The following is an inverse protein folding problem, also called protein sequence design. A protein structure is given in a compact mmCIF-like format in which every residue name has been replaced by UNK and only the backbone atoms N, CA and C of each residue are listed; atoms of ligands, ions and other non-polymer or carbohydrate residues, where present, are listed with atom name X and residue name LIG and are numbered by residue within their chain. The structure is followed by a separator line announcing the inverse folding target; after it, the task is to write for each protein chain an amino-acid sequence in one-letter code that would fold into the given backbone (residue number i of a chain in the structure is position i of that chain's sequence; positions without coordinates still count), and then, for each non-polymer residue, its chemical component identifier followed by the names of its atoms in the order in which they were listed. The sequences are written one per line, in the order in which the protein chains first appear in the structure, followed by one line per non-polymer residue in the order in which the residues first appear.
data_IF_684671117656
#
_entry.id   IF_684671117656
#
_cell.length_a   1.000
_cell.length_b   1.000
_cell.length_c   1.000
_cell.angle_alpha   90.00
_cell.angle_beta   90.00
_cell.angle_gamma   90.00
#
_symmetry.space_group_name_H-M   'P 1'
#
loop_
_entity.id
_entity.type
_entity.pdbx_description
1 polymer ?
#
# COMPACT_ATOMS: atom_id res chain seq x y z
N UNK A 1 26.37 15.80 24.72
CA UNK A 1 25.81 14.99 24.09
C UNK A 1 26.29 13.56 24.40
N UNK A 2 26.12 12.89 25.33
CA UNK A 2 26.82 12.15 26.39
C UNK A 2 26.41 10.46 24.95
N UNK A 3 25.74 10.36 23.93
CA UNK A 3 25.48 9.97 23.31
C UNK A 3 25.56 9.64 21.98
N UNK A 4 26.31 10.72 21.79
CA UNK A 4 27.27 11.44 20.07
C UNK A 4 28.33 10.53 19.60
N UNK A 5 29.08 9.69 20.87
CA UNK A 5 30.62 9.11 20.44
C UNK A 5 29.15 8.05 19.94
N UNK A 6 29.13 7.20 21.19
CA UNK A 6 28.58 6.25 21.12
C UNK A 6 27.48 5.47 19.54
N UNK A 7 26.56 6.80 19.58
CA UNK A 7 25.58 6.52 18.68
C UNK A 7 26.01 6.89 17.02
N UNK A 8 27.02 8.07 16.54
CA UNK A 8 26.89 8.55 15.85
C UNK A 8 28.84 8.18 15.11
N UNK A 9 29.34 8.16 16.02
CA UNK A 9 30.98 8.17 15.79
C UNK A 9 31.87 6.45 15.76
N UNK A 10 31.18 6.03 16.68
CA UNK A 10 31.10 4.35 16.81
C UNK A 10 30.79 3.79 16.09
N UNK A 11 31.46 2.78 14.86
CA UNK A 11 31.02 2.33 13.59
C UNK A 11 30.84 0.62 13.77
N UNK A 12 31.26 0.05 15.27
CA UNK A 12 30.97 -1.42 15.46
C UNK A 12 29.57 -1.16 15.92
N UNK A 13 28.53 -1.91 15.66
CA UNK A 13 27.45 -1.65 16.34
C UNK A 13 27.53 -2.82 17.51
N UNK A 14 27.99 -3.14 17.93
CA UNK A 14 28.33 -3.95 19.25
C UNK A 14 28.61 -3.09 20.22
N UNK A 15 29.74 -2.69 19.86
CA UNK A 15 30.84 -1.82 20.96
C UNK A 15 29.59 -0.43 21.10
N UNK A 16 28.71 -0.02 20.24
CA UNK A 16 28.18 1.22 19.77
C UNK A 16 26.91 1.12 20.85
N UNK A 17 26.54 -0.19 20.46
CA UNK A 17 25.08 -0.48 21.81
C UNK A 17 25.56 -0.43 23.59
N UNK A 18 26.70 -1.46 23.65
CA UNK A 18 27.53 -1.41 24.62
C UNK A 18 27.71 -0.13 25.23
N UNK A 19 28.62 0.98 24.29
CA UNK A 19 28.82 1.98 24.89
C UNK A 19 27.66 2.73 25.43
N UNK A 20 26.71 2.97 24.82
CA UNK A 20 25.77 3.95 24.53
C UNK A 20 24.66 3.02 25.73
N UNK A 21 24.82 1.85 25.64
CA UNK A 21 24.12 0.97 26.91
C UNK A 21 24.34 1.77 28.44
N UNK A 22 26.06 2.02 28.41
CA UNK A 22 26.64 2.89 29.57
C UNK A 22 26.55 3.95 29.81
N UNK A 23 26.43 4.82 28.57
CA UNK A 23 25.99 6.45 28.71
C UNK A 23 24.55 6.35 29.25
N UNK A 24 23.55 5.57 29.47
CA UNK A 24 21.94 5.26 29.19
C UNK A 24 22.16 5.68 30.86
N UNK A 25 22.94 4.86 31.56
CA UNK A 25 22.95 4.90 32.97
C UNK A 25 23.35 5.97 34.17
N UNK A 26 24.21 6.80 32.87
CA UNK A 26 24.74 8.16 33.68
C UNK A 26 23.47 9.29 33.35
N UNK A 27 22.41 8.86 32.52
CA UNK A 27 21.41 9.85 31.73
C UNK A 27 20.26 9.32 32.63
N UNK A 28 20.07 8.23 33.39
CA UNK A 28 18.91 8.03 34.31
C UNK A 28 18.30 9.15 34.79
N UNK A 29 19.27 9.59 35.86
CA UNK A 29 18.72 10.59 36.87
C UNK A 29 18.21 11.52 36.22
N UNK A 30 18.61 12.53 35.60
CA UNK A 30 18.73 13.83 34.79
C UNK A 30 16.82 13.26 34.07
N UNK A 31 17.19 12.35 32.96
CA UNK A 31 16.23 11.75 32.46
C UNK A 31 14.78 11.57 33.14
N UNK A 32 14.74 11.22 34.01
CA UNK A 32 13.66 10.57 35.50
C UNK A 32 13.19 12.44 35.64
N UNK A 33 14.42 13.17 35.81
CA UNK A 33 13.74 14.99 36.97
C UNK A 33 12.84 15.26 35.64
N UNK A 34 13.55 15.11 33.65
CA UNK A 34 12.76 15.91 33.02
C UNK A 34 11.70 15.39 32.10
N UNK A 35 11.53 13.84 32.46
CA UNK A 35 10.25 13.00 32.40
C UNK A 35 8.86 13.85 33.44
N UNK A 36 9.41 14.34 34.64
CA UNK A 36 8.47 14.83 36.13
C UNK A 36 8.03 15.94 35.49
N UNK A 37 9.50 16.83 34.97
CA UNK A 37 8.89 17.86 34.48
C UNK A 37 8.29 18.54 33.31
N UNK A 38 8.29 17.72 32.43
CA UNK A 38 7.00 17.57 31.21
C UNK A 38 6.05 17.10 31.54
N UNK A 39 5.53 15.98 32.12
CA UNK A 39 4.24 15.78 32.69
C UNK A 39 3.74 16.95 33.59
N UNK A 40 4.86 17.42 34.65
CA UNK A 40 4.20 18.57 35.51
C UNK A 40 3.45 19.94 34.98
N UNK A 41 4.66 20.12 33.93
CA UNK A 41 4.57 21.48 32.78
C UNK A 41 2.85 21.06 31.72
N UNK A 42 2.50 20.28 31.51
CA UNK A 42 1.79 19.32 30.36
C UNK A 42 0.34 18.73 31.43
N UNK A 43 0.51 19.13 32.82
CA UNK A 43 -0.45 18.20 33.11
C UNK A 43 -2.12 18.49 32.83
N UNK A 44 -2.50 19.20 32.27
CA UNK A 44 -3.77 19.69 31.88
C UNK A 44 -4.21 19.15 30.35
N UNK A 45 -2.80 18.51 29.81
CA UNK A 45 -2.83 17.81 28.09
C UNK A 45 -2.89 16.27 28.15
N UNK A 46 -2.14 15.92 29.28
CA UNK A 46 -1.45 14.02 29.49
C UNK A 46 -1.28 13.75 30.70
N UNK A 47 -1.37 13.04 30.79
CA UNK A 47 -0.77 12.15 32.50
C UNK A 47 0.40 11.65 32.45
N UNK A 48 1.32 11.29 33.17
CA UNK A 48 2.44 10.80 33.36
C UNK A 48 2.75 9.23 32.45
N UNK A 49 2.06 8.73 33.11
CA UNK A 49 0.73 7.53 32.60
C UNK A 49 1.00 7.29 30.99
N UNK A 50 0.33 8.41 30.18
CA UNK A 50 0.30 8.63 29.02
C UNK A 50 1.36 8.97 28.03
N UNK A 51 2.73 9.87 29.08
CA UNK A 51 3.48 10.14 28.61
C UNK A 51 4.46 8.73 28.13
N UNK A 52 4.26 7.82 29.18
CA UNK A 52 5.00 6.51 29.32
C UNK A 52 4.59 5.49 28.59
N UNK A 53 3.28 5.65 28.03
CA UNK A 53 2.83 4.90 27.06
C UNK A 53 3.39 5.19 25.83
N UNK A 54 3.47 6.88 25.53
CA UNK A 54 3.51 7.29 24.40
C UNK A 54 4.89 6.78 23.70
N UNK A 55 5.96 6.67 25.12
CA UNK A 55 7.36 6.53 24.93
C UNK A 55 7.67 5.35 24.78
N UNK A 56 7.00 4.30 25.55
CA UNK A 56 7.20 2.64 26.53
C UNK A 56 6.68 1.75 24.82
N UNK A 57 5.52 2.17 23.91
CA UNK A 57 5.11 1.63 22.70
C UNK A 57 5.12 2.15 21.62
N UNK A 58 5.59 1.48 20.96
CA UNK A 58 5.71 1.43 19.13
C UNK A 58 4.37 1.06 18.18
N UNK A 59 4.07 1.78 17.71
CA UNK A 59 2.84 1.16 16.75
C UNK A 59 3.96 0.87 15.02
N UNK A 60 3.13 -0.10 14.63
CA UNK A 60 3.73 -0.80 13.63
C UNK A 60 3.06 -0.14 12.35
N UNK A 61 3.77 0.26 11.56
CA UNK A 61 3.79 0.87 10.35
C UNK A 61 4.09 0.28 9.38
N UNK A 62 3.13 -0.23 8.49
CA UNK A 62 3.64 -1.14 7.40
C UNK A 62 3.24 -0.49 5.90
N UNK A 63 4.39 0.04 5.19
CA UNK A 63 5.07 0.64 4.28
C UNK A 63 4.70 -0.09 2.81
N UNK A 64 3.80 -0.19 2.57
CA UNK A 64 4.01 -1.28 1.13
C UNK A 64 4.18 -0.58 -0.59
N UNK A 65 5.06 -1.45 -0.90
CA UNK A 65 5.81 -0.45 -2.38
C UNK A 65 4.62 -0.77 -3.70
N UNK A 66 4.82 -0.36 -5.15
CA UNK A 66 4.55 -0.83 -5.91
C UNK A 66 5.25 -1.77 -6.37
N UNK A 67 4.97 -2.02 -7.41
CA UNK A 67 5.18 -3.38 -8.17
C UNK A 67 4.59 -4.08 -9.65
N UNK A 68 3.62 -3.70 -9.54
CA UNK A 68 2.37 -4.63 -10.68
C UNK A 68 2.54 -5.82 -9.98
N UNK A 69 3.00 -7.07 -10.90
CA UNK A 69 3.23 -8.52 -10.68
C UNK A 69 4.34 -8.54 -10.26
N UNK A 70 5.03 -8.17 -9.38
CA UNK A 70 6.20 -8.17 -8.61
C UNK A 70 5.56 -8.35 -7.50
N UNK A 71 4.55 -7.48 -6.19
CA UNK A 71 3.90 -7.20 -5.54
C UNK A 71 3.57 -8.65 -4.81
N UNK A 72 3.47 -9.56 -5.57
CA UNK A 72 2.79 -10.88 -5.03
C UNK A 72 3.49 -11.36 -4.14
N UNK A 73 5.20 -11.32 -4.01
CA UNK A 73 5.66 -11.77 -3.31
C UNK A 73 5.72 -10.82 -1.64
N UNK A 74 4.68 -9.56 -1.43
CA UNK A 74 4.14 -9.18 -0.16
C UNK A 74 3.30 -10.15 0.41
N UNK A 75 2.80 -10.78 -0.13
CA UNK A 75 1.47 -11.74 0.44
C UNK A 75 1.98 -12.68 1.58
N UNK A 76 3.25 -12.93 0.78
CA UNK A 76 4.01 -14.25 1.69
C UNK A 76 4.59 -13.49 2.78
N UNK A 77 5.20 -12.08 2.09
CA UNK A 77 5.80 -11.30 3.94
C UNK A 77 5.08 -10.90 4.76
N UNK A 78 3.79 -10.25 4.88
CA UNK A 78 3.01 -10.17 5.10
C UNK A 78 2.06 -11.64 5.99
N UNK A 79 2.14 -12.39 5.59
CA UNK A 79 1.77 -14.00 6.14
C UNK A 79 3.04 -14.13 7.28
N UNK A 80 4.30 -14.11 6.60
CA UNK A 80 5.30 -14.47 7.85
C UNK A 80 5.66 -12.91 8.92
N UNK A 81 5.19 -12.12 8.71
CA UNK A 81 5.04 -11.00 9.72
C UNK A 81 3.96 -10.81 10.81
N UNK A 82 2.87 -11.69 9.60
CA UNK A 82 1.69 -11.65 11.10
C UNK A 82 1.81 -13.23 12.07
N UNK A 83 2.53 -14.10 11.37
CA UNK A 83 2.73 -15.37 12.07
C UNK A 83 3.49 -15.27 13.38
N UNK A 84 4.58 -14.17 13.21
CA UNK A 84 5.34 -13.22 13.92
C UNK A 84 4.78 -12.40 15.73
N UNK A 85 3.23 -12.72 15.04
CA UNK A 85 2.66 -11.92 16.04
C UNK A 85 2.22 -10.36 15.70
N UNK A 86 2.97 -9.57 14.69
CA UNK A 86 3.56 -8.43 14.16
C UNK A 86 2.43 -7.91 13.23
N UNK A 87 1.11 -7.69 14.20
CA UNK A 87 0.01 -7.07 13.15
C UNK A 87 0.17 -5.32 13.36
N UNK A 88 0.10 -5.14 11.83
CA UNK A 88 0.21 -3.77 11.59
C UNK A 88 -1.27 -2.33 12.12
N UNK A 89 -0.46 -1.82 12.63
CA UNK A 89 -1.44 -0.74 13.53
C UNK A 89 -1.74 0.43 12.13
N UNK A 90 -1.02 0.23 11.25
CA UNK A 90 -1.61 1.43 10.05
C UNK A 90 -0.57 0.77 8.67
N UNK A 91 -1.53 0.34 7.80
CA UNK A 91 -1.06 0.11 6.63
C UNK A 91 -0.73 1.40 5.84
N UNK A 92 0.42 1.54 4.88
CA UNK A 92 0.41 2.97 3.74
C UNK A 92 0.85 1.90 2.39
N UNK A 93 -0.23 2.46 1.24
CA UNK A 93 0.46 1.54 -0.13
C UNK A 93 0.35 2.17 -1.52
N UNK A 94 1.09 2.19 -2.36
CA UNK A 94 1.14 2.63 -3.63
C UNK A 94 1.39 1.61 -4.96
N UNK A 95 0.42 1.50 -5.65
CA UNK A 95 0.03 0.75 -6.82
C UNK A 95 -0.59 -0.69 -5.82
N UNK A 96 0.59 -1.55 -6.51
CA UNK A 96 -0.41 -2.85 -5.71
C UNK A 96 0.43 -2.71 -4.11
N UNK A 97 0.88 -2.30 -3.70
CA UNK A 97 1.21 -2.27 -2.56
C UNK A 97 -0.56 -1.64 -1.81
N UNK A 98 -1.04 -0.86 -2.26
CA UNK A 98 -2.66 -0.38 -2.09
C UNK A 98 -3.75 -1.41 -2.24
N UNK A 99 -3.39 -2.58 -3.37
CA UNK A 99 -4.15 -3.47 -3.38
C UNK A 99 -4.40 -4.06 -2.29
N UNK A 100 -3.11 -4.62 -1.81
CA UNK A 100 -2.27 -5.83 -0.90
C UNK A 100 -2.81 -5.23 0.46
N UNK A 101 -2.48 -3.60 0.65
CA UNK A 101 -2.64 -3.06 1.97
C UNK A 101 -4.23 -3.04 1.91
N UNK A 102 -5.20 -2.58 1.10
CA UNK A 102 -6.66 -2.70 1.43
C UNK A 102 -7.43 -3.97 1.94
N UNK A 103 -6.53 -4.95 1.11
CA UNK A 103 -7.06 -6.57 1.56
C UNK A 103 -6.49 -6.73 3.15
N UNK A 104 -5.52 -6.73 3.18
CA UNK A 104 -5.18 -6.80 4.92
C UNK A 104 -5.54 -6.10 5.60
N UNK A 105 -5.94 -5.24 5.40
CA UNK A 105 -6.67 -4.08 6.67
C UNK A 105 -8.15 -3.82 6.88
N UNK A 106 -8.91 -5.24 5.92
CA UNK A 106 -10.36 -4.98 6.09
C UNK A 106 -11.06 -5.70 6.77
N UNK A 107 -10.67 -6.20 7.85
CA UNK A 107 -10.73 -7.29 9.10
C UNK A 107 -9.65 -7.90 10.04
N UNK A 108 -10.13 -7.87 11.28
CA UNK A 108 -9.45 -8.43 12.43
C UNK A 108 -9.63 -9.59 13.05
N UNK A 109 -9.26 -11.03 13.15
CA UNK A 109 -8.07 -11.23 12.42
C UNK A 109 -7.72 -11.23 11.15
N UNK A 110 -6.82 -10.99 10.54
CA UNK A 110 -6.68 -10.83 9.41
C UNK A 110 -6.45 -12.54 8.88
N UNK A 111 -7.08 -13.26 7.63
CA UNK A 111 -7.53 -14.20 6.82
C UNK A 111 -6.34 -14.62 6.10
N UNK A 112 -5.27 -14.19 6.19
CA UNK A 112 -4.40 -14.21 5.36
C UNK A 112 -4.22 -15.34 4.08
N UNK A 113 -4.75 -16.67 4.50
CA UNK A 113 -4.67 -17.64 4.36
C UNK A 113 -5.50 -17.62 2.74
N UNK A 114 -6.89 -17.28 3.54
CA UNK A 114 -8.10 -17.19 2.13
C UNK A 114 -7.85 -16.30 1.38
N UNK A 115 -7.01 -15.35 1.83
CA UNK A 115 -6.61 -13.96 0.60
C UNK A 115 -5.82 -14.70 -0.13
N UNK A 116 -4.88 -15.90 -0.24
CA UNK A 116 -3.94 -16.27 -1.11
C UNK A 116 -4.72 -17.22 -1.58
N UNK A 117 -5.99 -17.81 -1.12
CA UNK A 117 -6.93 -18.97 -1.83
C UNK A 117 -7.10 -17.65 -2.67
N UNK A 118 -8.34 -16.54 -2.60
CA UNK A 118 -9.05 -15.79 -3.54
C UNK A 118 -7.65 -15.09 -4.41
N UNK A 119 -6.84 -14.44 -4.25
CA UNK A 119 -5.49 -14.23 -5.20
C UNK A 119 -5.37 -15.35 -6.41
N UNK A 120 -5.36 -17.01 -6.05
CA UNK A 120 -5.20 -17.90 -6.59
C UNK A 120 -6.12 -17.62 -8.01
N UNK A 121 -7.61 -17.31 -7.56
CA UNK A 121 -8.83 -16.83 -8.49
C UNK A 121 -8.21 -15.95 -9.52
N UNK A 122 -7.46 -15.31 -9.54
CA UNK A 122 -7.38 -13.71 -10.43
C UNK A 122 -6.97 -14.31 -11.88
N UNK A 123 -7.32 -13.84 -12.65
CA UNK A 123 -6.91 -13.91 -13.94
C UNK A 123 -7.55 -12.78 -14.86
N UNK A 124 -6.66 -12.36 -15.96
CA UNK A 124 -6.60 -11.26 -16.75
C UNK A 124 -7.93 -11.09 -17.06
N UNK A 125 -8.93 -11.46 -17.48
CA UNK A 125 -10.32 -11.65 -17.89
C UNK A 125 -11.16 -10.88 -17.08
N UNK A 126 -10.48 -11.21 -15.98
CA UNK A 126 -11.32 -10.70 -14.74
C UNK A 126 -11.00 -9.47 -14.02
N UNK A 127 -9.87 -8.96 -14.11
CA UNK A 127 -9.19 -7.91 -13.68
C UNK A 127 -8.66 -6.71 -14.58
N UNK A 128 -8.81 -7.35 -16.05
CA UNK A 128 -8.70 -6.20 -16.93
C UNK A 128 -10.46 -6.29 -18.33
N UNK A 129 -10.59 -5.16 -18.19
CA UNK A 129 -11.79 -4.97 -19.46
C UNK A 129 -11.36 -3.93 -20.52
N UNK A 130 -12.28 -3.76 -21.07
CA UNK A 130 -12.23 -3.00 -22.39
C UNK A 130 -12.23 -1.25 -22.28
N UNK A 131 -11.34 -0.77 -22.67
CA UNK A 131 -11.12 0.41 -22.65
C UNK A 131 -12.69 1.30 -22.63
N UNK A 132 -12.75 2.13 -21.38
CA UNK A 132 -13.73 2.99 -21.20
C UNK A 132 -14.37 4.55 -21.86
N UNK A 133 -14.95 4.86 -22.46
CA UNK A 133 -15.25 5.88 -22.97
C UNK A 133 -15.33 7.64 -22.18
N UNK A 134 -15.55 7.23 -21.34
CA UNK A 134 -16.14 8.48 -20.42
C UNK A 134 -15.26 8.56 -19.62
N UNK A 135 -14.25 9.06 -18.85
CA UNK A 135 -13.35 9.60 -18.29
C UNK A 135 -13.38 11.06 -17.86
N UNK A 136 -13.36 11.21 -16.32
CA UNK A 136 -13.39 11.88 -15.29
C UNK A 136 -12.06 12.32 -14.72
N UNK A 137 -11.68 11.58 -14.25
CA UNK A 137 -10.71 11.74 -13.33
C UNK A 137 -9.14 10.51 -13.28
N UNK A 138 -9.26 9.88 -14.04
CA UNK A 138 -8.05 9.04 -14.87
C UNK A 138 -7.66 9.46 -16.18
N UNK A 139 -6.29 9.44 -16.42
CA UNK A 139 -5.47 8.87 -17.63
C UNK A 139 -5.99 8.13 -18.81
N UNK A 140 -5.36 8.42 -19.83
CA UNK A 140 -5.77 7.07 -20.99
C UNK A 140 -5.01 6.26 -20.90
N UNK A 141 -5.70 4.92 -20.81
CA UNK A 141 -5.04 3.32 -20.89
C UNK A 141 -5.49 2.42 -21.59
N UNK A 142 -4.63 1.84 -22.07
CA UNK A 142 -5.44 0.97 -22.85
C UNK A 142 -5.92 -0.39 -22.61
N UNK A 143 -6.31 -0.89 -20.93
CA UNK A 143 -6.98 -1.54 -20.63
C UNK A 143 -7.79 -0.62 -19.48
N UNK A 144 -8.94 -1.24 -19.01
CA UNK A 144 -9.83 -0.76 -17.97
C UNK A 144 -9.04 -1.64 -17.08
N UNK A 145 -8.80 -0.87 -15.70
CA UNK A 145 -8.65 -1.98 -14.29
C UNK A 145 -10.22 -2.47 -13.83
N UNK A 146 -10.39 -3.62 -14.01
CA UNK A 146 -11.63 -4.19 -13.27
C UNK A 146 -11.12 -4.64 -12.08
N UNK A 147 -10.52 -4.11 -11.18
CA UNK A 147 -10.38 -4.55 -9.73
C UNK A 147 -11.45 -4.15 -8.88
N UNK A 148 -12.32 -3.29 -8.78
CA UNK A 148 -13.95 -2.53 -8.67
C UNK A 148 -14.52 -4.00 -8.84
N UNK A 149 -14.89 -4.25 -10.26
CA UNK A 149 -15.81 -5.40 -10.17
C UNK A 149 -14.60 -6.95 -9.87
N UNK A 150 -13.60 -7.19 -9.82
CA UNK A 150 -13.29 -8.64 -9.10
C UNK A 150 -13.09 -8.62 -7.88
N UNK A 151 -13.34 -7.31 -7.04
CA UNK A 151 -12.80 -7.41 -5.30
C UNK A 151 -14.17 -6.73 -5.16
N UNK A 152 -15.15 -6.55 -5.84
CA UNK A 152 -16.84 -5.57 -5.08
C UNK A 152 -17.31 -6.76 -4.02
N UNK A 153 -17.78 -8.11 -4.21
CA UNK A 153 -17.62 -9.16 -2.95
C UNK A 153 -16.74 -9.01 -2.02
N UNK A 154 -15.52 -8.73 -1.76
CA UNK A 154 -14.51 -8.43 -0.99
C UNK A 154 -14.83 -7.00 -0.23
N UNK A 155 -15.15 -6.16 -0.51
CA UNK A 155 -15.26 -4.85 -0.33
C UNK A 155 -16.78 -4.47 0.00
N UNK A 156 -17.60 -5.36 -0.03
CA UNK A 156 -18.93 -5.19 0.57
C UNK A 156 -18.70 -5.40 1.96
N UNK A 157 -19.62 -4.85 2.76
CA UNK A 157 -20.20 -4.56 4.29
C UNK A 157 -21.35 -5.81 4.42
N UNK A 158 -21.59 -6.32 5.28
CA UNK A 158 -23.14 -6.95 5.75
C UNK A 158 -23.96 -6.28 5.20
N UNK A 159 -24.53 -4.72 5.31
CA UNK A 159 -25.67 -4.63 4.42
C UNK A 159 -25.66 -4.27 2.91
N UNK A 160 -24.79 -4.87 2.60
CA UNK A 160 -24.54 -4.69 1.14
C UNK A 160 -23.95 -3.31 0.58
N UNK A 161 -23.50 -2.79 1.16
CA UNK A 161 -23.23 -1.26 0.91
C UNK A 161 -21.33 -1.46 0.22
N UNK A 162 -20.98 -0.78 -0.39
CA UNK A 162 -19.44 -0.78 -0.69
C UNK A 162 -18.68 -0.03 0.80
N UNK A 163 -17.79 -0.90 0.94
CA UNK A 163 -16.78 -0.17 1.91
C UNK A 163 -15.79 0.58 1.84
N UNK A 164 -16.01 1.76 3.18
CA UNK A 164 -15.55 3.06 2.83
C UNK A 164 -14.35 2.54 3.58
N UNK A 165 -13.30 3.58 2.78
CA UNK A 165 -11.96 3.58 3.74
C UNK A 165 -11.85 3.75 5.21
N UNK A 166 -13.14 4.67 5.93
CA UNK A 166 -13.25 4.31 7.38
C UNK A 166 -13.71 3.17 7.69
N UNK A 167 -14.34 2.51 6.82
CA UNK A 167 -14.63 1.41 7.25
C UNK A 167 -13.33 0.26 7.37
N UNK A 168 -12.34 0.12 7.35
CA UNK A 168 -11.02 -0.68 7.31
C UNK A 168 -10.50 -0.73 8.75
N UNK A 169 -10.62 -1.78 9.66
CA UNK A 169 -10.37 -2.30 10.31
C UNK A 169 -8.99 -2.08 11.24
N UNK A 170 -7.94 -2.10 10.39
CA UNK A 170 -6.55 -1.59 10.32
C UNK A 170 -7.21 -0.07 9.23
N UNK A 171 -6.22 1.24 9.77
CA UNK A 171 -6.43 1.81 9.39
C UNK A 171 -4.99 2.21 7.93
N UNK A 172 -6.09 2.21 6.86
CA UNK A 172 -5.05 2.04 5.68
C UNK A 172 -5.08 3.43 5.05
N UNK A 173 -4.16 3.86 4.27
CA UNK A 173 -4.28 4.67 3.00
C UNK A 173 -3.64 4.51 1.75
N UNK A 174 -4.29 4.91 0.87
CA UNK A 174 -3.73 4.46 -0.74
C UNK A 174 -2.94 6.05 -1.12
N UNK A 175 -2.13 6.09 -1.63
CA UNK A 175 -1.15 6.88 -2.74
C UNK A 175 -1.27 7.07 -3.89
N UNK A 176 -1.91 7.79 -4.20
CA UNK A 176 -2.09 7.77 -6.07
C UNK A 176 -0.89 8.90 -6.27
N UNK A 177 -0.88 9.30 -7.43
CA UNK A 177 -0.29 10.39 -8.12
C UNK A 177 -1.15 11.34 -9.23
N UNK A 178 -0.77 12.27 -8.68
CA UNK A 178 -1.98 13.37 -9.13
C UNK A 178 -1.13 14.30 -10.67
N UNK A 179 -1.31 14.49 -11.81
CA UNK A 179 -0.81 14.88 -12.97
C UNK A 179 -1.03 16.42 -12.40
N UNK A 180 -0.01 17.27 -12.39
CA UNK A 180 0.05 18.86 -12.60
C UNK A 180 -0.67 18.76 -13.95
N UNK A 181 -1.82 20.22 -13.58
CA UNK A 181 -2.25 20.61 -14.66
C UNK A 181 -1.59 20.99 -15.91
N UNK A 182 -0.90 22.10 -15.68
CA UNK A 182 0.26 22.48 -16.73
C UNK A 182 1.29 21.62 -17.45
N UNK A 183 1.72 20.27 -17.09
CA UNK A 183 1.97 19.34 -17.70
C UNK A 183 0.72 18.37 -18.28
N UNK A 184 0.23 18.25 -17.69
CA UNK A 184 -1.68 17.65 -17.92
C UNK A 184 -1.35 18.27 -19.70
N UNK A 185 -1.69 19.66 -19.72
CA UNK A 185 -1.79 20.59 -20.98
C UNK A 185 -1.06 20.39 -21.89
N UNK A 186 -0.10 19.76 -21.89
CA UNK A 186 0.96 19.95 -22.48
C UNK A 186 1.22 18.18 -22.99
N UNK A 187 0.85 17.28 -22.20
CA UNK A 187 0.85 16.32 -22.78
C UNK A 187 0.50 15.63 -24.44
N UNK A 188 0.88 14.70 -25.38
CA UNK A 188 0.69 14.27 -26.55
C UNK A 188 -1.08 14.06 -26.26
N UNK A 189 -1.42 14.59 -27.53
CA UNK A 189 -2.90 14.43 -27.55
C UNK A 189 -3.43 12.50 -27.31
N UNK A 190 -2.50 11.96 -27.66
CA UNK A 190 -3.03 10.31 -26.99
C UNK A 190 -2.98 10.04 -25.88
N UNK A 191 -2.60 11.05 -25.03
CA UNK A 191 -2.66 10.83 -23.18
C UNK A 191 -4.22 11.44 -23.16
N UNK A 192 -4.42 12.27 -24.32
CA UNK A 192 -5.64 13.52 -24.20
C UNK A 192 -6.73 13.26 -24.95
N UNK A 193 -6.36 12.59 -25.90
CA UNK A 193 -6.99 12.10 -26.73
C UNK A 193 -8.77 10.91 -26.61
N UNK A 194 -9.44 11.21 -26.45
CA UNK A 194 -10.58 9.51 -26.65
C UNK A 194 -10.80 9.28 -27.49
N UNK A 195 -10.60 9.37 -28.76
CA UNK A 195 -10.95 8.73 -29.85
C UNK A 195 -9.96 8.16 -30.63
N UNK A 196 -8.67 8.33 -30.38
CA UNK A 196 -7.75 7.14 -30.91
C UNK A 196 -7.84 5.94 -30.28
N UNK A 197 -7.56 5.88 -28.98
CA UNK A 197 -7.56 4.35 -28.65
C UNK A 197 -8.41 3.67 -29.22
N UNK A 198 -9.91 4.11 -29.17
CA UNK A 198 -10.69 3.37 -30.14
C UNK A 198 -10.33 3.04 -31.16
N UNK A 199 -10.15 4.01 -32.09
CA UNK A 199 -10.16 3.28 -33.69
C UNK A 199 -8.86 2.50 -33.80
N UNK A 200 -7.87 2.02 -32.79
CA UNK A 200 -6.97 1.15 -33.28
C UNK A 200 -7.38 0.09 -32.45
N UNK A 201 -7.59 -0.17 -31.73
CA UNK A 201 -9.00 -1.62 -30.83
C UNK A 201 -9.60 -2.62 -31.84
N UNK A 202 -10.08 -1.80 -33.39
CA UNK A 202 -11.00 -2.57 -34.24
C UNK A 202 -10.26 -2.97 -35.24
N UNK A 203 -8.93 -2.64 -35.62
CA UNK A 203 -8.21 -2.79 -36.60
C UNK A 203 -6.94 -4.32 -36.17
N UNK A 204 -7.55 -4.95 -35.06
CA UNK A 204 -6.37 -5.69 -34.49
C UNK A 204 -7.22 -7.58 -35.25
N UNK A 205 -6.65 -8.15 -36.13
CA UNK A 205 -6.83 -9.36 -36.28
C UNK A 205 -6.29 -10.20 -34.56
N UNK A 206 -7.34 -10.88 -34.16
CA UNK A 206 -6.98 -11.99 -33.18
C UNK A 206 -5.77 -13.22 -33.55
N UNK A 207 -4.47 -12.51 -33.74
CA UNK A 207 -3.45 -13.32 -33.84
C UNK A 207 -2.54 -13.29 -32.42
N UNK A 208 -1.93 -14.82 -32.29
CA UNK A 208 -1.60 -15.30 -30.66
C UNK A 208 -0.14 -15.09 -30.50
N UNK A 209 0.18 -13.20 -31.00
CA UNK A 209 1.44 -13.03 -31.14
C UNK A 209 1.68 -12.13 -29.52
N UNK A 210 2.10 -12.38 -28.72
CA UNK A 210 1.82 -11.81 -27.25
C UNK A 210 2.10 -10.38 -27.07
N UNK A 211 0.82 -9.85 -26.03
CA UNK A 211 0.94 -8.50 -25.94
C UNK A 211 2.17 -8.06 -25.13
N UNK A 212 3.01 -8.80 -24.90
CA UNK A 212 4.29 -8.24 -24.04
C UNK A 212 4.83 -6.60 -24.53
N UNK A 213 5.12 -7.13 -25.74
CA UNK A 213 6.31 -5.91 -26.58
C UNK A 213 5.34 -4.84 -26.38
N UNK A 214 4.05 -4.71 -26.69
CA UNK A 214 3.64 -3.03 -27.16
C UNK A 214 3.63 -2.60 -25.02
N UNK A 215 2.84 -3.78 -24.18
CA UNK A 215 2.89 -3.78 -22.45
C UNK A 215 3.85 -2.43 -22.50
N UNK A 216 5.46 -3.83 -22.86
CA UNK A 216 6.64 -3.07 -22.49
C UNK A 216 6.89 -1.74 -22.74
N UNK A 217 6.79 -1.30 -24.44
CA UNK A 217 6.69 -0.18 -24.62
C UNK A 217 6.06 1.01 -24.10
N UNK A 218 4.85 0.78 -23.38
CA UNK A 218 3.74 1.64 -22.71
C UNK A 218 4.43 2.05 -21.19
N UNK A 219 4.84 1.24 -20.54
CA UNK A 219 5.19 0.71 -19.39
C UNK A 219 6.77 2.00 -19.73
N UNK A 220 7.56 1.91 -20.56
CA UNK A 220 8.64 3.26 -20.88
C UNK A 220 7.96 4.01 -20.55
N UNK A 221 7.10 4.27 -21.43
CA UNK A 221 6.10 6.07 -21.52
C UNK A 221 6.11 6.16 -19.78
N UNK A 222 5.73 5.43 -19.11
CA UNK A 222 5.01 5.34 -17.57
C UNK A 222 6.30 6.35 -16.35
N UNK A 223 7.75 6.09 -17.31
CA UNK A 223 9.11 6.64 -16.66
C UNK A 223 8.62 8.34 -16.90
N UNK A 224 8.01 8.58 -18.00
CA UNK A 224 8.00 10.20 -18.08
C UNK A 224 7.17 10.43 -17.40
N UNK A 225 6.36 9.93 -16.22
CA UNK A 225 5.16 10.36 -15.14
C UNK A 225 6.32 10.00 -13.68
N UNK A 226 7.27 9.47 -13.91
CA UNK A 226 8.38 9.22 -12.67
C UNK A 226 9.03 10.80 -12.03
N UNK A 227 8.43 12.05 -12.57
CA UNK A 227 9.15 13.45 -12.52
C UNK A 227 8.05 13.75 -11.41
N UNK A 228 8.95 14.37 -10.39
CA UNK A 228 7.71 15.63 -9.41
C UNK A 228 7.11 16.75 -9.90
N UNK A 229 8.54 16.93 -10.99
CA UNK A 229 7.63 18.24 -11.65
C UNK A 229 6.75 17.69 -12.70
N UNK A 230 6.02 16.91 -13.06
CA UNK A 230 4.73 16.16 -13.90
C UNK A 230 3.51 15.43 -12.79
N UNK A 231 4.50 14.95 -11.70
CA UNK A 231 3.38 14.51 -10.75
C UNK A 231 3.47 14.91 -9.21
N UNK A 232 2.34 15.08 -8.70
CA UNK A 232 2.19 14.77 -7.04
C UNK A 232 1.97 13.73 -6.45
N UNK A 233 2.89 13.36 -5.29
CA UNK A 233 1.85 12.25 -4.45
C UNK A 233 0.28 12.98 -3.80
N UNK A 234 -0.40 12.21 -3.24
CA UNK A 234 -1.87 12.64 -3.11
C UNK A 234 -2.04 11.20 -1.88
N UNK A 235 -2.52 11.47 -0.80
CA UNK A 235 -2.63 10.45 -0.07
C UNK A 235 -4.35 10.29 0.20
N UNK A 236 -5.07 9.33 -0.24
CA UNK A 236 -6.51 8.78 -0.15
C UNK A 236 -6.53 7.94 1.28
N UNK A 237 -7.23 8.71 2.52
CA UNK A 237 -7.37 7.92 3.15
C UNK A 237 -9.01 8.12 4.07
N UNK A 238 -9.35 7.81 5.53
CA UNK A 238 -10.76 7.60 5.52
C UNK A 238 -10.37 8.39 7.00
N UNK A 239 -9.92 9.34 6.62
CA UNK A 239 -9.78 9.89 8.30
C UNK A 239 -10.55 11.69 7.72
N UNK A 240 -11.10 11.42 6.89
CA UNK A 240 -11.45 13.10 6.25
C UNK A 240 -13.10 12.48 5.72
N UNK A 241 -14.27 12.52 6.34
CA UNK A 241 -15.33 12.03 5.75
C UNK A 241 -15.80 12.76 4.65
N UNK A 242 -15.52 14.31 4.30
CA UNK A 242 -15.69 14.70 2.90
C UNK A 242 -14.67 13.86 1.91
N UNK A 243 -14.14 13.16 1.97
CA UNK A 243 -12.96 12.35 1.02
C UNK A 243 -12.83 10.94 1.62
N UNK A 244 -14.22 10.76 1.95
CA UNK A 244 -14.32 9.10 2.47
C UNK A 244 -14.56 8.33 1.39
N UNK A 245 -13.72 7.86 0.47
CA UNK A 245 -14.12 7.27 -0.78
C UNK A 245 -14.13 5.79 -0.49
N UNK A 246 -14.91 4.90 -1.61
CA UNK A 246 -15.15 3.54 -1.25
C UNK A 246 -12.95 2.86 -1.27
N UNK A 247 -13.32 2.15 -0.87
CA UNK A 247 -11.82 1.55 -0.83
C UNK A 247 -10.99 1.04 -2.20
N UNK A 248 -11.74 0.23 -2.94
CA UNK A 248 -11.57 -0.39 -3.77
C UNK A 248 -11.33 0.67 -5.36
N UNK A 249 -11.92 1.97 -5.29
CA UNK A 249 -11.84 3.08 -5.91
C UNK A 249 -10.24 3.78 -5.60
N UNK A 250 -9.93 3.69 -4.32
CA UNK A 250 -8.99 4.36 -4.05
C UNK A 250 -7.50 3.68 -4.00
N UNK A 251 -7.68 2.11 -3.98
CA UNK A 251 -6.99 0.78 -4.41
C UNK A 251 -6.74 1.01 -6.28
N UNK A 252 -7.95 0.78 -6.61
CA UNK A 252 -7.61 0.76 -8.07
C UNK A 252 -7.24 2.17 -8.96
N UNK A 253 -7.29 3.53 -8.05
CA UNK A 253 -6.68 4.43 -9.06
C UNK A 253 -5.07 4.33 -8.43
N UNK A 254 -4.55 3.91 -7.49
CA UNK A 254 -3.62 3.76 -6.83
C UNK A 254 -2.68 2.96 -7.48
N UNK A 255 -3.76 1.89 -8.21
CA UNK A 255 -2.46 0.54 -9.34
C UNK A 255 -2.82 1.15 -10.84
N UNK A 256 -3.74 2.66 -11.27
CA UNK A 256 -3.74 3.20 -12.55
C UNK A 256 -2.49 3.09 -13.52
N UNK A 257 -2.06 2.01 -14.05
CA UNK A 257 -0.36 2.66 -14.42
C UNK A 257 -0.60 3.50 -15.70
N UNK A 258 -0.04 4.86 -15.57
CA UNK A 258 -0.44 5.80 -16.74
C UNK A 258 0.04 5.38 -18.17
N UNK A 259 -0.40 5.20 -18.88
CA UNK A 259 -0.61 4.69 -20.38
C UNK A 259 -1.29 3.44 -20.52
N UNK A 260 -1.12 2.58 -19.77
CA UNK A 260 -1.59 1.01 -19.41
C UNK A 260 -2.97 0.78 -19.06
N UNK A 261 -3.22 1.01 -17.83
CA UNK A 261 -4.32 0.96 -16.76
C UNK A 261 -4.77 1.77 -16.31
N UNK A 262 -6.24 1.98 -16.38
CA UNK A 262 -7.23 3.04 -16.16
C UNK A 262 -8.64 2.73 -15.60
N UNK A 263 -8.22 3.23 -14.24
CA UNK A 263 -9.55 3.25 -13.64
C UNK A 263 -10.32 4.42 -13.54
N UNK A 264 -11.57 3.95 -13.52
CA UNK A 264 -12.90 5.09 -13.20
C UNK A 264 -14.22 4.60 -12.47
N UNK A 265 -14.36 5.40 -11.23
CA UNK A 265 -15.59 5.32 -10.55
C UNK A 265 -16.76 4.72 -11.15
N UNK A 266 -17.84 3.75 -10.66
CA UNK A 266 -18.99 3.59 -11.22
C UNK A 266 -19.68 4.10 -10.05
N UNK A 267 -19.58 3.90 -8.97
CA UNK A 267 -20.63 4.85 -7.96
C UNK A 267 -20.65 6.24 -8.36
N UNK A 268 -21.54 6.84 -8.43
CA UNK A 268 -21.72 8.26 -8.65
C UNK A 268 -21.80 9.23 -7.40
N UNK A 269 -21.86 8.67 -6.38
CA UNK A 269 -21.52 9.46 -5.15
C UNK A 269 -19.86 9.59 -4.66
N UNK A 270 -19.35 8.85 -5.80
CA UNK A 270 -17.41 8.82 -5.55
C UNK A 270 -17.50 10.11 -6.82
N UNK A 271 -17.72 10.56 -7.52
CA UNK A 271 -17.57 11.53 -8.82
C UNK A 271 -17.15 13.26 -7.67
N UNK A 272 -18.49 13.72 -7.46
CA UNK A 272 -18.01 14.64 -6.51
C UNK A 272 -16.67 14.07 -5.39
N UNK A 273 -16.09 13.82 -4.74
CA UNK A 273 -15.21 13.36 -3.77
C UNK A 273 -13.99 13.68 -4.86
N UNK A 274 -14.22 12.76 -5.76
CA UNK A 274 -12.32 12.68 -6.47
C UNK A 274 -12.33 13.93 -7.35
N UNK A 275 -13.90 15.02 -8.08
CA UNK A 275 -13.39 16.19 -8.63
C UNK A 275 -12.75 17.09 -7.50
N UNK A 276 -13.63 16.90 -6.43
CA UNK A 276 -12.59 17.95 -4.71
C UNK A 276 -11.19 17.95 -4.76
N UNK A 277 -10.93 16.19 -4.95
CA UNK A 277 -9.70 15.66 -4.58
C UNK A 277 -8.84 16.28 -5.79
N UNK A 278 -9.35 16.28 -7.11
CA UNK A 278 -8.57 16.90 -7.76
C UNK A 278 -8.41 19.09 -8.03
N UNK A 279 -9.53 18.95 -8.00
CA UNK A 279 -8.99 20.24 -7.40
C UNK A 279 -8.56 20.99 -6.25
N UNK A 280 -8.47 20.58 -5.07
CA UNK A 280 -7.77 20.90 -3.66
C UNK A 280 -6.21 20.31 -4.09
N UNK A 281 -6.05 19.88 -5.05
CA UNK A 281 -4.71 19.21 -5.00
C UNK A 281 -4.21 19.90 -6.66
N UNK A 282 -4.56 20.88 -7.22
CA UNK A 282 -4.70 21.42 -8.85
C UNK A 282 -3.88 20.61 -9.77
N UNK A 283 -4.61 19.03 -9.63
CA UNK A 283 -4.17 18.25 -10.96
C UNK A 283 -5.55 18.22 -11.86
N UNK A 284 -4.85 17.54 -12.46
CA UNK A 284 -6.08 17.24 -14.23
C UNK A 284 -6.35 15.86 -14.26
N UNK A 285 -5.56 14.76 -13.61
CA UNK A 285 -5.82 13.76 -13.23
C UNK A 285 -4.94 12.40 -12.04
N UNK A 286 -5.98 11.66 -12.28
CA UNK A 286 -5.03 10.45 -10.96
C UNK A 286 -4.68 9.27 -12.19
N UNK A 287 -3.55 9.04 -11.39
CA UNK A 287 -2.91 7.41 -12.03
C UNK A 287 -2.40 7.09 -11.11
N UNK A 288 -1.17 5.89 -11.22
CA UNK A 288 -0.32 4.94 -10.11
C UNK A 288 0.29 5.62 -9.29
N UNK A 289 0.04 5.36 -7.97
CA UNK A 289 1.12 5.75 -6.96
C UNK A 289 2.40 6.20 -6.97
N UNK A 290 2.84 4.56 -7.53
CA UNK A 290 4.35 4.66 -7.78
C UNK A 290 5.26 5.30 -8.88
N UNK A 291 4.45 6.42 -9.60
CA UNK A 291 4.90 7.77 -10.63
C UNK A 291 5.58 8.71 -9.54
N UNK A 292 4.52 8.90 -8.57
CA UNK A 292 5.00 9.96 -7.65
C UNK A 292 5.74 9.31 -6.22
N UNK A 293 5.51 8.17 -5.73
CA UNK A 293 6.27 7.47 -4.43
C UNK A 293 6.03 6.24 -4.56
N UNK A 294 6.82 5.87 -4.97
CA UNK A 294 6.47 4.09 -4.97
C UNK A 294 6.38 3.25 -3.74
N UNK A 295 7.33 3.92 -3.09
CA UNK A 295 7.73 3.15 -1.28
C UNK A 295 7.39 4.36 -0.60
N UNK A 296 5.97 4.51 0.26
CA UNK A 296 5.89 6.15 0.33
C UNK A 296 6.06 6.35 1.90
N UNK A 297 7.57 6.32 2.66
CA UNK A 297 7.78 6.12 3.63
C UNK A 297 7.40 7.44 4.57
N UNK A 298 8.23 8.11 3.37
CA UNK A 298 7.88 10.11 4.13
C UNK A 298 6.60 10.34 4.03
N UNK A 299 5.76 10.18 3.05
CA UNK A 299 3.92 10.27 3.55
C UNK A 299 3.75 9.47 4.85
N UNK A 300 4.09 7.90 4.91
CA UNK A 300 3.80 7.38 5.81
C UNK A 300 4.18 8.13 7.44
N UNK A 301 5.56 8.84 7.09
CA UNK A 301 5.60 8.88 8.59
C UNK A 301 5.14 10.39 9.07
N UNK A 302 4.87 11.30 7.71
CA UNK A 302 3.85 12.91 7.72
C UNK A 302 2.66 12.38 8.48
N UNK A 303 1.76 10.79 8.16
CA UNK A 303 1.28 11.01 8.21
C UNK A 303 0.66 10.10 10.03
N UNK A 304 1.74 9.52 10.00
CA UNK A 304 1.81 9.45 11.51
C UNK A 304 2.04 10.81 12.53
N UNK A 305 2.94 11.57 12.10
CA UNK A 305 3.00 12.94 12.89
C UNK A 305 2.50 13.71 12.62
N UNK A 306 1.26 13.75 12.10
CA UNK A 306 -0.15 14.39 11.96
C UNK A 306 -1.40 14.09 12.85
N UNK A 307 -1.18 13.11 13.79
CA UNK A 307 -1.86 12.14 14.68
C UNK A 307 -2.86 10.97 13.91
N UNK A 308 -2.78 10.52 12.47
CA UNK A 308 -3.10 9.51 12.19
C UNK A 308 -3.55 8.43 12.99
N UNK A 309 -2.26 7.61 14.00
CA UNK A 309 -2.64 6.65 14.80
C UNK A 309 -2.87 6.93 16.04
N UNK A 310 -3.07 8.32 16.54
CA UNK A 310 -2.96 8.91 17.97
C UNK A 310 -1.66 8.66 18.27
N UNK A 311 -0.69 8.12 18.35
CA UNK A 311 0.56 8.48 18.47
C UNK A 311 1.51 8.69 17.52
N UNK A 312 2.76 9.21 17.83
CA UNK A 312 4.05 9.59 17.17
C UNK A 312 5.68 9.01 17.06
N UNK A 313 5.08 7.55 18.15
CA UNK A 313 6.21 6.36 18.49
C UNK A 313 5.87 5.45 17.37
N UNK A 314 6.38 5.60 16.45
CA UNK A 314 5.96 3.90 15.27
C UNK A 314 7.36 3.72 14.86
N UNK A 315 7.32 2.37 14.62
CA UNK A 315 8.42 1.85 13.97
C UNK A 315 7.79 1.41 12.62
N UNK A 316 9.03 1.95 11.28
CA UNK A 316 8.26 2.11 9.70
C UNK A 316 8.86 0.43 9.52
N UNK A 317 8.37 -0.12 8.99
CA UNK A 317 8.55 -1.33 8.54
C UNK A 317 8.58 -1.66 6.51
N UNK A 318 9.21 -1.15 5.83
CA UNK A 318 8.88 -0.74 4.16
C UNK A 318 9.46 -2.14 3.23
N UNK A 319 8.38 -2.34 2.23
CA UNK A 319 8.56 -3.59 1.72
C UNK A 319 8.75 -2.95 -0.24
N UNK A 320 9.73 -3.12 -0.86
CA UNK A 320 10.14 -2.81 -1.67
C UNK A 320 10.42 -4.12 -2.59
N UNK A 321 9.50 -4.28 -3.54
CA UNK A 321 10.28 -5.76 -4.90
C UNK A 321 10.17 -4.73 -6.17
N UNK A 322 10.07 -3.44 -6.50
CA UNK A 322 10.78 -3.08 -7.89
C UNK A 322 11.83 -1.93 -7.45
N UNK A 323 13.09 -2.83 -6.44
CA UNK A 323 14.25 -2.36 -6.66
C UNK A 323 15.60 -2.67 -7.87
N UNK A 324 16.18 -2.38 -8.69
CA UNK A 324 17.03 -2.84 -9.68
C UNK A 324 17.25 -4.47 -9.29
N UNK A 325 17.30 -4.94 -9.79
CA UNK A 325 17.80 -6.98 -9.96
C UNK A 325 18.62 -6.73 -11.46
N UNK A 326 19.33 -7.76 -11.02
CA UNK A 326 20.47 -8.17 -11.90
C UNK A 326 19.81 -9.32 -12.52
N UNK A 327 18.59 -9.21 -13.12
CA UNK A 327 18.22 -10.54 -14.06
C UNK A 327 17.85 -9.69 -15.24
N UNK A 328 18.83 -10.80 -16.18
CA UNK A 328 18.57 -11.30 -18.09
C UNK A 328 17.40 -10.50 -18.55
N UNK A 329 16.26 -11.20 -17.82
CA UNK A 329 14.75 -11.27 -18.51
C UNK A 329 14.15 -9.74 -18.06
N UNK A 330 14.99 -8.61 -17.28
CA UNK A 330 14.06 -7.69 -16.56
C UNK A 330 15.06 -6.77 -16.99
N UNK A 331 16.28 -6.80 -17.67
CA UNK A 331 17.02 -5.81 -17.99
C UNK A 331 16.13 -4.42 -18.62
N UNK A 332 15.31 -4.54 -19.21
CA UNK A 332 14.49 -4.13 -20.19
C UNK A 332 13.50 -3.05 -19.19
N UNK A 333 13.76 -3.10 -17.94
CA UNK A 333 12.99 -2.30 -16.71
C UNK A 333 13.41 -1.40 -15.91
N UNK A 334 15.25 -1.18 -16.47
CA UNK A 334 16.37 -0.93 -15.96
C UNK A 334 16.21 0.54 -15.65
N UNK A 335 15.85 1.50 -16.81
CA UNK A 335 15.70 2.82 -16.83
C UNK A 335 14.61 3.17 -15.69
N UNK A 336 13.52 2.49 -15.44
CA UNK A 336 12.79 3.05 -14.81
C UNK A 336 12.74 3.13 -13.10
N UNK A 337 13.45 1.28 -13.28
CA UNK A 337 13.67 1.10 -11.79
C UNK A 337 14.71 2.04 -11.12
N UNK A 338 15.65 2.90 -12.17
CA UNK A 338 16.19 3.41 -11.95
C UNK A 338 16.42 4.51 -10.79
N UNK A 339 15.12 5.08 -12.35
CA UNK A 339 13.69 6.42 -11.40
C UNK A 339 13.53 6.55 -10.27
N UNK A 340 12.75 4.95 -10.38
CA UNK A 340 12.24 4.91 -8.47
C UNK A 340 13.38 4.77 -7.62
N UNK A 341 14.52 4.39 -7.93
CA UNK A 341 15.44 4.31 -6.75
C UNK A 341 15.38 5.81 -6.40
N UNK A 342 15.34 6.50 -7.34
CA UNK A 342 15.93 8.34 -6.83
C UNK A 342 15.02 8.67 -6.15
N UNK A 343 13.46 7.85 -5.99
CA UNK A 343 12.66 8.09 -5.14
C UNK A 343 13.37 7.56 -3.77
N UNK A 344 13.63 6.89 -3.77
CA UNK A 344 14.09 5.72 -2.60
C UNK A 344 14.63 6.58 -1.86
N UNK A 345 15.89 7.62 -1.99
CA UNK A 345 16.91 8.91 -1.65
C UNK A 345 16.68 9.39 -0.52
N UNK A 346 15.00 9.79 -1.02
CA UNK A 346 14.08 10.82 -0.28
C UNK A 346 13.28 9.77 0.51
N UNK A 347 12.90 9.03 0.92
CA UNK A 347 11.92 7.91 0.98
C UNK A 347 13.31 6.94 2.58
N UNK A 348 13.86 6.55 2.00
CA UNK A 348 14.92 5.57 2.81
C UNK A 348 15.43 5.96 4.17
N UNK A 349 15.36 7.37 4.73
CA UNK A 349 16.26 8.05 6.07
C UNK A 349 14.66 7.59 6.70
N UNK A 350 13.30 7.28 6.32
CA UNK A 350 12.17 7.54 7.26
C UNK A 350 11.80 6.04 7.71
N UNK A 351 12.75 4.80 7.11
CA UNK A 351 12.53 3.34 7.24
C UNK A 351 13.05 3.40 8.91
N UNK A 352 12.58 2.43 9.86
CA UNK A 352 13.72 1.67 10.71
C UNK A 352 13.57 0.53 9.63
N UNK A 353 13.05 -0.19 9.47
CA UNK A 353 13.53 -1.33 7.86
C UNK A 353 13.00 -1.38 6.85
N UNK A 354 14.10 -1.91 5.91
CA UNK A 354 13.54 -1.50 4.60
C UNK A 354 13.86 -2.77 3.67
N UNK A 355 12.97 -3.97 3.51
CA UNK A 355 13.24 -5.51 3.23
C UNK A 355 12.64 -4.70 1.40
N UNK A 356 13.97 -5.59 0.82
CA UNK A 356 14.11 -5.60 -0.40
C UNK A 356 13.86 -7.13 -0.93
N UNK A 357 12.94 -7.27 -1.90
CA UNK A 357 12.41 -8.62 -1.92
C UNK A 357 13.27 -8.92 -3.23
N UNK A 358 13.67 -10.43 -3.09
CA UNK A 358 13.98 -11.08 -3.88
C UNK A 358 14.34 -12.00 -3.80
N UNK A 359 13.89 -13.08 -5.01
CA UNK A 359 13.47 -13.36 -6.17
C UNK A 359 12.23 -12.51 -5.81
N UNK A 360 11.43 -12.10 -7.75
CA UNK A 360 10.65 -11.39 -7.74
C UNK A 360 9.59 -12.09 -9.27
N UNK A 361 8.35 -11.84 -8.84
CA UNK A 361 7.73 -12.46 -10.20
C UNK A 361 8.50 -10.80 -11.33
N UNK A 362 8.00 -11.44 -12.76
CA UNK A 362 7.84 -9.73 -13.95
C UNK A 362 6.83 -9.03 -13.10
N UNK A 363 7.16 -7.46 -13.07
CA UNK A 363 5.98 -6.58 -13.45
C UNK A 363 4.57 -6.62 -13.72
N UNK A 364 5.06 -7.55 -15.61
CA UNK A 364 3.26 -7.38 -15.95
C UNK A 364 3.33 -8.49 -16.05
N UNK A 365 3.47 -9.13 -14.85
CA UNK A 365 2.38 -10.31 -14.79
C UNK A 365 1.57 -10.27 -14.25
N UNK A 366 0.51 -9.83 -13.91
CA UNK A 366 -0.68 -9.09 -13.47
C UNK A 366 -1.48 -10.44 -12.61
N UNK A 367 -1.29 -11.13 -13.62
CA UNK A 367 -2.33 -12.44 -13.08
C UNK A 367 -1.77 -13.98 -13.61
N UNK A 368 -0.74 -14.03 -12.78
CA UNK A 368 0.05 -15.36 -12.63
C UNK A 368 -0.94 -16.57 -12.46
N UNK A 369 -0.43 -17.98 -12.51
CA UNK A 369 -1.00 -19.09 -12.02
C UNK A 369 -1.00 -19.23 -10.59
N UNK A 370 -2.08 -20.01 -9.82
CA UNK A 370 -1.73 -20.49 -8.68
C UNK A 370 -0.22 -21.26 -8.11
N UNK A 371 0.43 -21.98 -8.69
CA UNK A 371 1.76 -22.50 -8.65
C UNK A 371 2.73 -21.20 -8.46
N UNK A 372 2.75 -20.05 -9.24
CA UNK A 372 3.54 -19.16 -9.31
C UNK A 372 3.36 -18.06 -8.60
N UNK A 373 2.13 -17.87 -7.96
CA UNK A 373 1.47 -16.97 -6.26
C UNK A 373 1.88 -18.21 -5.20
N UNK A 374 2.01 -19.37 -5.41
CA UNK A 374 2.39 -20.53 -3.89
C UNK A 374 4.12 -19.93 -3.82
N UNK A 375 4.63 -19.99 -5.30
CA UNK A 375 6.15 -19.90 -5.23
C UNK A 375 6.60 -18.22 -4.83
N UNK A 376 5.68 -17.05 -5.15
CA UNK A 376 5.84 -16.07 -4.62
C UNK A 376 5.97 -15.22 -3.46
N UNK A 377 4.91 -16.66 -2.99
CA UNK A 377 4.51 -16.21 -1.42
C UNK A 377 5.78 -16.92 -0.75
N UNK A 378 6.41 -18.10 -0.85
CA UNK A 378 7.80 -18.49 -0.29
C UNK A 378 8.66 -17.94 -0.64
N UNK A 379 8.97 -16.85 -1.11
CA UNK A 379 10.34 -16.01 -1.76
C UNK A 379 9.75 -14.53 -0.86
N UNK A 380 8.74 -14.31 -0.35
CA UNK A 380 8.16 -13.26 0.10
C UNK A 380 8.29 -13.43 1.53
N UNK A 381 8.01 -14.92 2.04
CA UNK A 381 8.27 -14.89 3.47
C UNK A 381 9.95 -15.20 3.78
N UNK A 382 10.88 -15.96 2.89
CA UNK A 382 12.03 -15.60 3.07
C UNK A 382 12.62 -14.52 3.11
N UNK A 383 12.06 -13.55 2.40
CA UNK A 383 12.45 -12.05 2.33
C UNK A 383 12.39 -11.84 3.63
N UNK A 384 11.46 -11.73 4.30
CA UNK A 384 11.06 -11.63 5.95
C UNK A 384 11.96 -11.94 6.78
N UNK A 385 12.05 -13.06 6.43
CA UNK A 385 12.66 -13.95 8.00
C UNK A 385 13.77 -13.17 8.70
N UNK A 386 14.78 -12.38 8.08
CA UNK A 386 15.74 -11.57 8.68
C UNK A 386 14.91 -10.17 8.93
N UNK A 387 14.18 -9.75 8.88
CA UNK A 387 13.16 -8.58 9.32
C UNK A 387 12.68 -8.86 10.40
N UNK A 388 12.06 -10.31 10.86
CA UNK A 388 10.82 -10.62 11.72
C UNK A 388 11.74 -10.25 13.12
N UNK A 389 12.90 -11.09 13.60
CA UNK A 389 13.87 -10.57 14.63
C UNK A 389 13.95 -9.08 15.17
N UNK A 390 14.15 -8.49 13.92
CA UNK A 390 14.77 -6.42 13.99
C UNK A 390 13.47 -6.13 14.40
N UNK A 391 12.30 -6.47 13.60
CA UNK A 391 10.90 -6.11 13.63
C UNK A 391 10.43 -5.95 15.67
N UNK A 392 10.51 -7.55 15.85
CA UNK A 392 10.30 -8.18 16.55
C UNK A 392 10.71 -7.17 18.00
N UNK A 393 12.10 -6.87 18.07
CA UNK A 393 12.66 -6.07 18.59
C UNK A 393 12.26 -4.45 18.66
N UNK A 394 11.95 -4.07 17.90
CA UNK A 394 11.60 -3.04 17.71
C UNK A 394 10.35 -2.60 18.30
N UNK A 395 9.42 -3.52 18.55
CA UNK A 395 8.20 -3.41 18.87
C UNK A 395 8.15 -4.10 20.12
N UNK A 396 9.12 -4.25 21.30
CA UNK A 396 9.15 -4.57 22.11
C UNK A 396 8.82 -3.38 23.13
N UNK A 397 7.60 -3.72 23.96
CA UNK A 397 7.43 -2.31 25.25
C UNK A 397 8.98 -2.13 25.98
N UNK A 398 9.13 -0.89 26.14
CA UNK A 398 9.83 -0.20 27.53
C UNK A 398 9.10 0.27 28.39
N UNK A 399 9.42 0.04 29.44
CA UNK A 399 8.82 0.48 30.78
C UNK A 399 10.03 1.43 31.48
N UNK A 400 9.32 2.35 31.59
CA UNK A 400 9.41 3.65 32.98
C UNK A 400 10.18 2.69 34.35
N UNK A 401 9.20 2.44 34.74
CA UNK A 401 8.40 1.92 36.20
C UNK A 401 8.19 0.30 36.38
N UNK A 402 8.48 -0.77 36.55
CA UNK A 402 8.40 -1.77 37.17
C UNK A 402 8.27 -2.68 35.80
N UNK A 403 7.49 -4.39 35.27
CA UNK A 403 7.65 -4.84 34.62
C UNK A 403 6.64 -4.80 33.47
N UNK A 404 5.81 -3.85 33.80
CA UNK A 404 4.44 -4.16 32.81
C UNK A 404 4.07 -2.51 32.90
N UNK A 405 3.29 -2.09 31.70
CA UNK A 405 2.75 -0.77 31.58
C UNK A 405 1.94 -0.16 32.59
N UNK A 406 2.05 0.75 32.94
CA UNK A 406 1.37 1.51 34.37
C UNK A 406 0.18 1.89 33.26
N UNK A 407 -0.55 2.14 32.42
CA UNK A 407 -1.41 1.84 31.94
C UNK A 407 -1.86 0.93 31.25
N UNK A 408 -2.61 0.20 31.68
CA UNK A 408 -3.24 -1.29 30.70
C UNK A 408 -3.85 -0.56 29.46
N UNK A 409 -3.36 -1.05 28.34
CA UNK A 409 -3.86 -0.99 27.17
C UNK A 409 -4.66 -0.20 27.19
N UNK A 410 -4.72 1.03 26.01
CA UNK A 410 -5.80 1.85 25.56
C UNK A 410 -6.66 0.53 25.17
N UNK A 411 -8.13 0.29 25.47
CA UNK A 411 -8.94 -0.96 25.26
C UNK A 411 -8.82 -0.91 24.34
N UNK A 412 -8.47 -2.32 23.64
CA UNK A 412 -8.16 -2.77 22.22
C UNK A 412 -9.10 -2.55 21.85
N UNK A 413 -8.93 -1.29 20.62
CA UNK A 413 -9.26 -0.03 20.23
C UNK A 413 -11.05 -0.80 19.95
N UNK A 414 -11.85 -0.01 20.35
CA UNK A 414 -13.01 -0.98 20.38
C UNK A 414 -13.85 -1.17 19.12
N UNK A 415 -13.44 -2.17 18.76
CA UNK A 415 -13.45 -2.93 17.21
C UNK A 415 -14.58 -1.77 16.61
N UNK A 416 -14.74 -1.09 15.63
CA UNK A 416 -15.38 0.38 15.44
C UNK A 416 -16.96 -0.74 15.02
N UNK A 417 -18.02 -0.45 15.91
CA UNK A 417 -19.25 -0.91 15.61
C UNK A 417 -19.59 -0.77 13.92
N UNK A 418 -18.72 -0.26 13.21
CA UNK A 418 -18.89 -0.47 11.57
C UNK A 418 -19.67 -2.08 11.22
N UNK A 419 -20.12 -2.01 10.37
CA UNK A 419 -20.58 -3.47 9.07
C UNK A 419 -19.32 -4.31 9.01
N UNK A 420 -19.55 -5.09 9.20
CA UNK A 420 -18.72 -6.22 9.60
C UNK A 420 -18.14 -6.65 7.74
N UNK A 421 -17.17 -7.10 7.38
CA UNK A 421 -16.98 -6.85 6.00
C UNK A 421 -17.57 -7.92 5.40
N UNK A 422 -17.96 -8.73 4.20
CA UNK A 422 -18.70 -9.64 3.89
C UNK A 422 -16.98 -10.90 4.45
N UNK A 423 -18.28 -12.58 4.41
CA UNK A 423 -16.98 -13.41 4.93
C UNK A 423 -16.32 -13.85 4.10
N UNK A 424 -15.08 -14.50 3.84
CA UNK A 424 -14.44 -15.37 2.50
C UNK A 424 -14.90 -16.11 2.05
N UNK A 425 -16.01 -17.03 3.09
CA UNK A 425 -16.80 -18.20 2.29
C UNK A 425 -17.76 -17.35 1.66
N UNK A 426 -18.47 -16.41 1.13
CA UNK A 426 -19.47 -15.58 0.38
C UNK A 426 -18.78 -14.82 -0.46
N UNK A 427 -17.39 -14.13 -0.48
CA UNK A 427 -16.81 -13.89 -1.32
C UNK A 427 -16.20 -14.95 -1.96
N UNK A 428 -15.97 -16.10 -1.77
CA UNK A 428 -15.49 -17.44 -2.77
C UNK A 428 -16.45 -17.98 -3.35
N UNK A 429 -17.53 -17.87 -2.59
CA UNK A 429 -19.50 -18.37 -3.07
C UNK A 429 -19.49 -17.71 -4.62
N UNK A 430 -19.44 -16.39 -4.00
CA UNK A 430 -19.58 -15.23 -5.60
C UNK A 430 -18.51 -15.12 -6.31
N UNK A 431 -17.33 -15.09 -6.06
CA UNK A 431 -15.97 -15.62 -7.24
C UNK A 431 -16.24 -16.98 -8.23
N UNK A 432 -17.46 -18.11 -7.74
CA UNK A 432 -17.92 -18.96 -8.19
C UNK A 432 -19.07 -19.31 -8.80
N UNK A 433 -19.44 -18.00 -8.78
CA UNK A 433 -21.40 -17.86 -9.37
C UNK A 433 -20.79 -17.54 -10.86
N UNK A 434 -21.71 -18.06 -11.71
CA UNK A 434 -22.08 -18.13 -12.93
C UNK A 434 -21.71 -16.46 -13.59
N UNK A 435 -20.73 -15.79 -14.17
CA UNK A 435 -20.74 -14.22 -14.18
C UNK A 435 -21.80 -14.15 -15.55
N UNK A 436 -22.01 -14.88 -16.43
CA UNK A 436 -22.64 -14.69 -17.81
C UNK A 436 -24.33 -15.59 -17.47
N UNK A 437 -25.42 -15.25 -18.07
CA UNK A 437 -26.57 -16.03 -18.79
C UNK A 437 -26.46 -17.08 -18.98
N UNK A 438 -25.53 -16.74 -19.93
CA UNK A 438 -25.07 -18.23 -20.64
C UNK A 438 -24.12 -19.35 -20.06
N UNK A 439 -23.06 -18.65 -18.88
CA UNK A 439 -22.80 -19.82 -17.93
C UNK A 439 -23.84 -20.64 -16.83
N UNK A 440 -24.58 -19.69 -16.97
CA UNK A 440 -25.68 -19.95 -15.71
C UNK A 440 -26.94 -20.96 -16.69
N UNK A 441 -27.04 -21.05 -18.16
CA UNK A 441 -28.08 -21.87 -18.76
C UNK A 441 -27.16 -23.19 -18.83
N UNK A 442 -25.45 -23.07 -19.14
CA UNK A 442 -25.04 -24.10 -19.53
C UNK A 442 -24.42 -25.07 -17.94
N UNK A 443 -24.81 -24.70 -17.02
CA UNK A 443 -24.58 -25.60 -15.50
C UNK A 443 -26.00 -25.99 -15.31
N UNK A 444 -26.81 -25.60 -15.85
CA UNK A 444 -28.38 -25.86 -15.26
C UNK A 444 -28.84 -27.10 -16.40
N UNK A 445 -28.22 -27.04 -17.46
CA UNK A 445 -28.12 -28.19 -18.77
C UNK A 445 -27.07 -28.92 -19.17
N UNK A 446 -26.58 -30.02 -18.37
CA UNK A 446 -25.06 -30.72 -18.57
C UNK A 446 -25.76 -31.31 -19.78
N UNK A 447 -24.98 -31.87 -20.93
CA UNK A 447 -25.21 -32.63 -21.99
C UNK A 447 -25.18 -33.86 -21.67
#
# INVERSE_FOLDING_TARGET
DTLRGPLREERDPAMALVAARDALGVLTSEQDEQRRLVAERHGNAFSLTELDAEVGHKKLVTVLGGGGGAGFVYIGGMEALLESGAVPDYLIGSSFGSILGSVVSRTLPVPIEEYIQWAKTVSFRAILGPDRPRRRHGLTGVFALNFDLFADAMFRREDGEPMRMSDLAIPFDAVVAGVRRQPFAALPGRYRGQNLAALQLRSLPYLSIGLGPQLATRMWQTAAFIDPRVVTPIVIGGDNPDRDVNVVDAASFSSAIPGVLHHEPKDPAMAPMFDALLADNDVGALVDGGAASNVPLELAWKRVRAGRLGSRNACYLAFDCFHPQWDPKHLWLVPITQAIQLQMVRNAPYADHLVRFSPTLSPVNLAPSAATIDRACQWGRKSVEHAVPVVSALLQPVWWEGTQPAVVTPAAPAQPEHPHAASMDEVMASAQAPRSRWERWRRQNPA
#
